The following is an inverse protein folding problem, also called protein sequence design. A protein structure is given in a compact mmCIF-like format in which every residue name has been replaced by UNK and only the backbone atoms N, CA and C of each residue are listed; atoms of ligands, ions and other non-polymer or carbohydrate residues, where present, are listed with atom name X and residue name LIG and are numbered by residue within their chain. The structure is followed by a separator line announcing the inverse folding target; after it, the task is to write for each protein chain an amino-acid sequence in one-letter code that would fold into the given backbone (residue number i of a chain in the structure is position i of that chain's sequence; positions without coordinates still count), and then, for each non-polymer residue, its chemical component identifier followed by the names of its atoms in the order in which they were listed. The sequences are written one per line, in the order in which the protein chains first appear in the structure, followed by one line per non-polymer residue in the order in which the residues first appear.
data_IF_692768198095
#
_entry.id   IF_692768198095
#
_cell.length_a   1.000
_cell.length_b   1.000
_cell.length_c   1.000
_cell.angle_alpha   90.00
_cell.angle_beta   90.00
_cell.angle_gamma   90.00
#
_symmetry.space_group_name_H-M   'P 1'
#
loop_
_entity.id
_entity.type
_entity.pdbx_description
1 polymer ?
#
# COMPACT_ATOMS: atom_id res chain seq x y z
N UNK A 1 31.78 -15.54 -4.26
CA UNK A 1 32.55 -14.51 -4.73
C UNK A 1 32.37 -13.03 -4.50
N UNK A 2 31.29 -12.81 -3.49
CA UNK A 2 30.87 -11.79 -3.27
C UNK A 2 31.10 -11.24 -1.80
N UNK A 3 31.55 -11.84 -0.88
CA UNK A 3 31.70 -11.79 0.20
C UNK A 3 32.77 -10.44 0.79
N UNK A 4 33.49 -10.40 0.15
CA UNK A 4 34.38 -9.04 0.13
C UNK A 4 33.80 -7.58 -0.44
N UNK A 5 32.43 -7.64 -0.97
CA UNK A 5 31.97 -6.23 -0.93
C UNK A 5 30.32 -5.94 0.15
N UNK A 6 30.92 -6.49 1.17
CA UNK A 6 29.62 -6.79 2.18
C UNK A 6 29.66 -5.28 2.91
N UNK A 7 28.56 -4.94 3.39
CA UNK A 7 28.18 -3.45 3.95
C UNK A 7 29.03 -4.60 5.39
N UNK A 8 29.61 -3.20 5.47
CA UNK A 8 29.95 -3.78 7.14
C UNK A 8 28.95 -3.20 8.49
N UNK A 9 28.87 -4.47 9.31
CA UNK A 9 27.65 -4.02 10.47
C UNK A 9 27.60 -2.91 11.09
N UNK A 10 29.15 -2.48 11.71
CA UNK A 10 29.60 -1.01 12.04
C UNK A 10 28.98 0.20 11.29
N UNK A 11 28.73 -0.23 10.31
CA UNK A 11 28.52 0.97 9.19
C UNK A 11 26.58 1.17 9.43
N UNK A 12 26.42 -0.03 9.24
CA UNK A 12 24.75 0.20 9.27
C UNK A 12 24.35 0.36 10.22
N UNK A 13 24.97 -0.17 11.75
CA UNK A 13 24.70 0.46 12.97
C UNK A 13 25.01 1.76 13.54
N UNK A 14 25.59 2.26 13.06
CA UNK A 14 25.88 3.67 13.02
C UNK A 14 25.22 4.36 12.62
N UNK A 15 24.75 3.84 11.23
CA UNK A 15 23.98 4.60 10.34
C UNK A 15 22.52 4.76 10.84
N UNK A 16 21.87 3.71 11.17
CA UNK A 16 20.87 3.51 12.10
C UNK A 16 20.53 4.09 13.60
N UNK A 17 21.27 4.64 13.95
CA UNK A 17 21.48 5.07 15.41
C UNK A 17 21.16 6.36 14.97
N UNK A 18 22.37 6.90 14.06
CA UNK A 18 22.58 8.39 14.16
C UNK A 18 21.12 9.05 12.67
N UNK A 19 20.56 7.96 12.14
CA UNK A 19 18.86 8.37 11.39
C UNK A 19 17.98 8.19 12.72
N UNK A 20 17.90 7.53 13.51
CA UNK A 20 16.90 7.46 14.32
C UNK A 20 17.14 8.77 15.17
N UNK A 21 18.62 8.97 15.51
CA UNK A 21 18.69 10.19 16.67
C UNK A 21 18.00 11.32 15.64
N UNK A 22 18.38 11.75 14.58
CA UNK A 22 17.90 12.91 13.68
C UNK A 22 16.21 12.56 14.27
N UNK A 23 15.74 11.33 13.24
CA UNK A 23 14.60 11.29 13.24
C UNK A 23 13.65 11.51 14.78
N UNK A 24 14.50 10.92 15.63
CA UNK A 24 14.27 11.53 17.53
C UNK A 24 13.70 12.97 17.55
N UNK A 25 14.70 13.98 16.97
CA UNK A 25 14.53 14.77 16.57
C UNK A 25 13.81 16.04 15.73
N UNK A 26 13.60 15.68 14.55
CA UNK A 26 13.04 16.35 13.70
C UNK A 26 12.10 16.16 13.57
N UNK A 27 10.93 14.43 13.73
CA UNK A 27 9.74 14.61 13.76
C UNK A 27 8.74 15.22 14.47
N UNK A 28 8.88 15.24 15.67
CA UNK A 28 8.21 16.43 16.67
C UNK A 28 7.90 17.58 16.14
N UNK A 29 9.30 18.48 15.47
CA UNK A 29 9.07 19.83 15.09
C UNK A 29 8.22 19.82 13.44
N UNK A 30 7.68 18.82 12.71
CA UNK A 30 6.85 18.66 12.17
C UNK A 30 5.57 18.29 12.33
N UNK A 31 5.51 17.32 13.44
CA UNK A 31 4.06 16.28 14.13
C UNK A 31 4.14 16.99 15.92
N UNK A 32 4.16 18.09 16.04
CA UNK A 32 3.83 18.19 17.89
C UNK A 32 3.77 17.06 18.52
N UNK A 33 2.63 16.67 17.94
CA UNK A 33 1.45 15.49 18.81
C UNK A 33 2.61 14.13 19.03
N UNK A 34 3.74 13.85 18.27
CA UNK A 34 4.48 12.74 18.16
C UNK A 34 5.46 13.58 18.90
N UNK A 35 5.57 13.25 20.29
CA UNK A 35 6.50 13.52 21.10
C UNK A 35 8.05 12.70 20.85
N UNK A 36 8.80 13.23 21.24
CA UNK A 36 10.16 12.24 20.48
C UNK A 36 10.63 10.80 21.43
N UNK A 37 9.94 10.70 22.87
CA UNK A 37 10.05 9.01 23.05
C UNK A 37 8.86 8.44 22.50
N UNK A 38 7.98 8.75 21.79
CA UNK A 38 7.33 7.78 20.79
C UNK A 38 8.10 7.24 20.17
N UNK A 39 8.96 8.33 19.36
CA UNK A 39 9.77 8.17 18.06
C UNK A 39 11.01 7.36 18.52
N UNK A 40 11.79 7.55 19.13
CA UNK A 40 12.07 6.55 20.39
C UNK A 40 12.24 4.97 20.23
N UNK A 41 11.18 4.90 21.03
CA UNK A 41 10.37 3.83 21.45
C UNK A 41 10.05 3.03 20.17
N UNK A 42 9.57 3.68 18.50
CA UNK A 42 9.20 2.98 17.36
C UNK A 42 10.90 2.79 16.71
N UNK A 43 11.46 3.80 16.81
CA UNK A 43 13.39 2.68 16.66
C UNK A 43 13.77 1.55 17.09
N UNK A 44 13.38 1.33 18.55
CA UNK A 44 13.85 -0.02 19.24
C UNK A 44 13.00 -0.99 18.87
N UNK A 45 11.57 -0.81 18.58
CA UNK A 45 11.20 -2.04 18.67
C UNK A 45 10.70 -2.31 17.05
N UNK A 46 11.31 -1.26 16.10
CA UNK A 46 10.92 -1.35 14.60
C UNK A 46 12.17 -2.60 14.01
N UNK A 47 13.46 -2.70 14.30
CA UNK A 47 14.16 -3.94 13.78
C UNK A 47 13.28 -5.37 13.72
N UNK A 48 13.62 -5.53 15.05
CA UNK A 48 12.56 -6.99 15.10
C UNK A 48 11.34 -7.49 14.30
N UNK A 49 10.46 -6.12 13.90
CA UNK A 49 9.44 -6.36 13.38
C UNK A 49 9.83 -6.27 11.52
N UNK A 50 10.99 -5.87 11.31
CA UNK A 50 11.14 -5.53 10.10
C UNK A 50 11.90 -6.50 9.61
N UNK A 51 13.11 -6.97 10.43
CA UNK A 51 13.05 -8.66 10.41
C UNK A 51 12.16 -9.94 10.08
N UNK A 52 11.10 -9.55 10.94
CA UNK A 52 10.10 -10.86 10.76
C UNK A 52 9.40 -10.60 9.62
N UNK A 53 9.12 -9.25 9.00
CA UNK A 53 8.48 -9.04 7.58
C UNK A 53 9.24 -9.16 6.85
N UNK A 54 10.46 -8.98 6.63
CA UNK A 54 11.68 -9.55 5.68
C UNK A 54 11.66 -10.59 5.61
N UNK A 55 11.77 -11.62 6.60
CA UNK A 55 11.54 -12.86 6.47
C UNK A 55 10.56 -13.91 5.74
N UNK A 56 9.29 -12.96 6.46
CA UNK A 56 7.91 -13.68 5.65
C UNK A 56 7.58 -13.36 4.46
N UNK A 57 7.97 -11.93 3.91
CA UNK A 57 7.57 -11.53 2.15
C UNK A 57 9.17 -12.44 1.80
N UNK A 58 9.97 -12.83 2.08
CA UNK A 58 10.91 -13.92 1.77
C UNK A 58 10.37 -15.01 1.42
N UNK A 59 9.24 -15.57 2.26
CA UNK A 59 8.82 -16.68 2.37
C UNK A 59 7.23 -17.21 1.47
N UNK A 60 6.70 -15.59 1.43
CA UNK A 60 5.31 -15.26 0.81
C UNK A 60 5.14 -14.69 -0.43
N UNK A 61 5.91 -13.94 -0.54
CA UNK A 61 6.44 -12.84 -1.72
C UNK A 61 5.62 -11.26 -1.39
N UNK A 62 5.39 -11.51 -0.13
CA UNK A 62 4.55 -10.51 -0.02
C UNK A 62 4.44 -9.40 1.89
N UNK A 63 4.47 -8.35 1.49
CA UNK A 63 5.23 -7.18 2.70
C UNK A 63 3.49 -6.90 3.46
N UNK A 64 4.19 -7.16 4.31
CA UNK A 64 3.01 -6.73 5.69
C UNK A 64 3.18 -5.62 6.40
N UNK A 65 4.25 -4.76 5.73
CA UNK A 65 3.92 -3.29 6.16
C UNK A 65 3.54 -2.59 6.89
N UNK A 66 2.05 -2.88 6.08
CA UNK A 66 0.97 -1.81 6.17
C UNK A 66 0.38 -2.12 7.47
N UNK A 67 0.42 -3.52 8.02
CA UNK A 67 -0.24 -4.14 9.25
C UNK A 67 0.96 -3.64 10.46
N UNK A 68 1.90 -3.83 10.35
CA UNK A 68 2.81 -3.18 11.03
C UNK A 68 2.53 -1.92 11.69
N UNK A 69 2.38 -0.96 10.45
CA UNK A 69 2.21 0.64 10.68
C UNK A 69 1.30 0.31 11.19
N UNK A 70 -0.01 -0.35 11.05
CA UNK A 70 -1.48 -0.42 11.88
C UNK A 70 -1.65 -0.97 13.47
N UNK A 71 -0.51 -1.47 13.79
CA UNK A 71 0.35 -2.16 15.05
C UNK A 71 0.77 -0.35 15.73
N UNK A 72 1.54 0.25 14.81
CA UNK A 72 2.02 1.56 15.51
C UNK A 72 0.74 2.96 15.80
N UNK A 73 0.01 2.52 14.86
CA UNK A 73 -1.43 3.85 14.97
C UNK A 73 -2.25 2.88 16.20
N UNK A 74 -2.06 1.62 16.97
CA UNK A 74 -2.75 1.14 18.02
C UNK A 74 -2.22 1.50 19.16
N UNK A 75 -0.52 1.13 19.36
CA UNK A 75 0.14 1.42 20.35
C UNK A 75 0.35 2.77 20.66
N UNK A 76 0.68 3.21 19.74
CA UNK A 76 0.99 4.99 19.79
C UNK A 76 0.07 5.59 19.76
N UNK A 77 -0.81 5.49 19.13
CA UNK A 77 -2.14 6.68 19.46
C UNK A 77 -2.74 6.15 20.38
N UNK A 78 -3.13 5.18 21.04
CA UNK A 78 -3.62 4.85 22.36
C UNK A 78 -2.55 5.72 23.70
N UNK A 79 -1.79 5.63 23.41
CA UNK A 79 -0.86 5.84 24.39
C UNK A 79 -0.45 7.16 24.43
N UNK A 80 -0.77 8.01 23.09
CA UNK A 80 -0.97 9.73 23.08
C UNK A 80 -2.08 10.02 23.88
N UNK A 81 -3.32 9.25 23.69
CA UNK A 81 -4.35 9.44 24.01
C UNK A 81 -4.98 10.55 22.96
N UNK A 82 -6.48 10.18 23.25
CA UNK A 82 -7.56 11.72 22.25
C UNK A 82 -7.55 13.08 22.86
N UNK A 83 -6.70 13.24 23.95
CA UNK A 83 -6.83 14.86 24.95
C UNK A 83 -5.45 15.51 24.24
N UNK A 84 -4.58 14.68 23.66
CA UNK A 84 -3.12 14.83 23.58
C UNK A 84 -2.67 15.05 21.76
N UNK A 85 -4.35 14.59 21.07
CA UNK A 85 -3.99 14.75 19.58
C UNK A 85 -3.28 13.22 18.84
N UNK A 86 -3.80 12.13 19.93
CA UNK A 86 -3.08 10.89 19.76
C UNK A 86 -3.52 10.02 17.87
N UNK A 87 -4.51 10.38 17.56
CA UNK A 87 -4.94 10.29 16.07
C UNK A 87 -3.79 10.70 15.63
N UNK A 88 -3.24 11.88 15.60
CA UNK A 88 -2.73 12.31 14.63
C UNK A 88 -0.94 11.53 14.97
N UNK A 89 -0.82 11.53 16.32
CA UNK A 89 0.70 10.90 16.53
C UNK A 89 0.90 8.99 16.02
N UNK A 90 -0.42 8.69 16.19
CA UNK A 90 -0.81 7.29 15.76
C UNK A 90 -0.11 7.08 14.15
N UNK A 91 -0.99 8.55 13.40
CA UNK A 91 -0.63 7.96 12.22
C UNK A 91 0.74 8.76 11.33
N UNK A 92 1.38 9.29 12.38
CA UNK A 92 2.87 9.82 11.81
C UNK A 92 3.53 8.73 12.56
N UNK A 93 2.99 8.18 13.44
CA UNK A 93 3.95 6.66 14.04
C UNK A 93 3.95 5.57 13.06
N UNK A 94 2.58 5.63 12.70
CA UNK A 94 2.82 4.77 11.19
C UNK A 94 3.29 4.82 10.51
N UNK A 95 3.00 6.23 9.66
CA UNK A 95 4.20 6.08 8.33
C UNK A 95 5.88 5.78 8.98
N UNK A 96 6.03 6.29 9.82
CA UNK A 96 7.85 5.73 10.51
C UNK A 96 8.22 4.18 10.37
N UNK A 97 7.05 3.52 11.21
CA UNK A 97 7.04 2.15 11.06
C UNK A 97 6.61 1.16 9.45
N UNK A 98 5.76 2.15 8.80
CA UNK A 98 5.69 1.77 7.90
C UNK A 98 6.74 1.74 6.79
N UNK A 99 7.10 2.64 6.69
CA UNK A 99 8.73 3.07 5.91
C UNK A 99 9.87 1.99 6.33
N UNK A 100 9.92 1.71 7.49
CA UNK A 100 11.62 1.08 7.96
C UNK A 100 11.01 -0.37 8.07
N UNK A 101 9.84 -0.52 7.59
CA UNK A 101 9.54 -2.12 7.80
C UNK A 101 9.14 -2.64 6.21
N UNK A 102 8.99 -1.55 5.68
CA UNK A 102 8.57 -1.82 3.97
C UNK A 102 10.29 -1.90 3.11
N UNK A 103 11.10 -0.55 3.82
CA UNK A 103 12.18 -0.34 3.33
C UNK A 103 12.86 -2.24 3.16
N UNK A 104 13.37 -2.28 4.82
CA UNK A 104 13.98 -3.47 5.00
C UNK A 104 13.95 -4.64 4.20
N UNK A 105 12.32 -4.95 3.87
CA UNK A 105 11.68 -6.03 2.80
C UNK A 105 12.20 -6.04 1.81
N UNK A 106 11.64 -4.68 1.03
CA UNK A 106 12.45 -4.48 -0.57
C UNK A 106 13.74 -4.64 -0.36
N UNK A 107 14.67 -3.75 0.23
CA UNK A 107 15.99 -3.98 0.26
C UNK A 107 16.61 -5.57 0.22
N UNK A 108 15.96 -6.58 0.74
CA UNK A 108 15.84 -8.04 0.95
C UNK A 108 15.74 -8.50 -0.49
N UNK A 109 14.73 -7.90 -0.84
CA UNK A 109 14.37 -8.80 -2.29
C UNK A 109 15.37 -8.06 -3.55
N UNK A 110 15.55 -6.55 -3.31
CA UNK A 110 16.84 -6.41 -4.09
C UNK A 110 18.06 -6.84 -4.27
N UNK A 111 18.55 -6.89 -3.04
CA UNK A 111 19.83 -7.81 -2.45
C UNK A 111 19.49 -9.55 -2.97
N UNK A 112 18.56 -9.93 -3.28
CA UNK A 112 18.50 -11.46 -3.54
C UNK A 112 18.85 -11.11 -5.55
N UNK A 113 17.72 -10.07 -6.11
CA UNK A 113 18.06 -10.02 -7.41
C UNK A 113 19.27 -9.47 -7.51
N UNK A 114 19.76 -8.83 -6.70
CA UNK A 114 21.21 -8.27 -7.26
C UNK A 114 22.26 -9.55 -7.56
N UNK A 115 22.25 -10.70 -6.21
CA UNK A 115 22.95 -11.94 -6.28
C UNK A 115 22.43 -12.31 -7.39
N UNK A 116 20.70 -12.77 -7.96
CA UNK A 116 20.72 -13.85 -8.89
C UNK A 116 21.67 -13.43 -10.24
N UNK A 117 21.47 -11.76 -10.35
CA UNK A 117 22.36 -10.45 -11.59
C UNK A 117 23.57 -10.49 -11.27
N UNK A 118 24.26 -11.03 -10.61
CA UNK A 118 25.69 -10.57 -10.32
C UNK A 118 26.11 -9.61 -10.16
N UNK A 119 25.14 -8.26 -9.33
CA UNK A 119 25.83 -7.26 -9.79
C UNK A 119 25.90 -6.77 -8.16
N UNK A 120 26.62 -6.03 -7.82
CA UNK A 120 27.27 -5.10 -6.80
C UNK A 120 26.56 -5.25 -5.58
N UNK A 121 25.96 -5.99 -4.45
CA UNK A 121 25.29 -5.26 -3.29
C UNK A 121 25.76 -3.91 -3.22
N UNK A 122 27.16 -3.20 -3.39
CA UNK A 122 27.41 -1.73 -2.56
C UNK A 122 26.77 -1.04 -3.58
N UNK A 123 27.13 -0.95 -4.97
CA UNK A 123 25.96 -0.15 -5.79
C UNK A 123 24.84 -0.34 -5.90
N UNK A 124 23.75 -1.18 -5.65
CA UNK A 124 22.51 -1.32 -5.16
C UNK A 124 22.04 -0.90 -3.92
N UNK A 125 22.81 -0.92 -3.02
CA UNK A 125 22.61 0.51 -2.03
C UNK A 125 23.08 1.01 -1.91
N UNK A 126 23.73 1.85 -2.95
CA UNK A 126 24.01 3.04 -3.00
C UNK A 126 22.79 3.76 -3.73
N UNK A 127 22.17 2.97 -4.91
CA UNK A 127 21.34 3.25 -5.64
C UNK A 127 20.18 3.40 -4.96
N UNK A 128 19.86 2.94 -3.68
CA UNK A 128 18.92 2.85 -3.16
C UNK A 128 18.64 4.17 -2.11
N UNK A 129 20.08 4.84 -1.90
CA UNK A 129 19.94 5.87 -0.95
C UNK A 129 19.57 6.60 -1.84
N UNK A 130 20.55 6.91 -3.02
CA UNK A 130 20.29 8.17 -4.02
C UNK A 130 18.43 8.19 -4.25
N UNK A 131 17.66 6.86 -4.50
CA UNK A 131 16.39 6.94 -5.33
C UNK A 131 15.43 7.14 -3.94
N UNK A 132 16.01 6.90 -2.61
CA UNK A 132 15.44 7.52 -1.50
C UNK A 132 15.65 8.88 -1.92
N UNK A 133 16.80 9.67 -1.64
CA UNK A 133 16.91 10.85 -1.70
C UNK A 133 16.25 11.46 -2.94
N UNK A 134 15.75 11.46 -3.91
CA UNK A 134 15.01 11.77 -4.72
C UNK A 134 13.71 11.93 -4.35
N UNK A 135 13.05 10.35 -3.89
CA UNK A 135 12.21 10.39 -3.30
C UNK A 135 11.26 11.79 -2.17
N UNK A 136 12.64 11.54 -1.47
CA UNK A 136 12.28 13.03 -0.05
C UNK A 136 12.06 14.64 -0.79
N UNK A 137 12.49 14.50 -2.11
CA UNK A 137 11.56 15.98 -2.98
C UNK A 137 11.32 15.59 -3.89
N UNK A 138 11.51 14.54 -4.33
CA UNK A 138 9.93 14.28 -5.40
C UNK A 138 8.76 14.04 -5.10
N UNK A 139 8.30 13.23 -3.90
CA UNK A 139 7.19 12.94 -3.45
C UNK A 139 6.33 14.19 -3.01
N UNK A 140 6.74 15.01 -1.86
CA UNK A 140 6.43 15.86 -1.27
C UNK A 140 6.16 16.95 -2.60
N UNK A 141 6.83 17.53 -3.92
CA UNK A 141 6.76 18.27 -4.53
C UNK A 141 5.64 17.84 -5.27
N UNK A 142 5.37 16.73 -5.73
CA UNK A 142 4.06 16.16 -6.64
C UNK A 142 2.78 16.30 -5.61
N UNK A 143 2.83 16.14 -3.95
CA UNK A 143 1.54 15.94 -3.27
C UNK A 143 1.36 17.59 -3.67
N UNK A 144 2.50 18.69 -3.51
CA UNK A 144 2.21 19.92 -3.21
C UNK A 144 1.30 20.19 -4.71
N UNK A 145 1.92 19.95 -5.91
CA UNK A 145 0.90 20.33 -7.27
C UNK A 145 -0.29 20.00 -7.07
N UNK A 146 -0.82 18.35 -6.73
CA UNK A 146 -1.79 17.93 -6.41
C UNK A 146 -3.14 19.21 -5.97
N UNK A 147 -2.23 18.69 -4.57
CA UNK A 147 -3.17 19.71 -3.27
C UNK A 147 -3.56 21.46 -3.65
N UNK A 148 -2.70 21.98 -4.73
CA UNK A 148 -2.83 23.02 -5.28
C UNK A 148 -3.51 22.52 -6.70
N UNK A 149 -3.47 22.21 -7.23
CA UNK A 149 -3.93 22.17 -8.69
C UNK A 149 -5.52 21.83 -8.61
N UNK A 150 -5.89 20.79 -7.23
CA UNK A 150 -7.31 20.34 -7.27
C UNK A 150 -8.06 20.90 -5.89
N UNK A 151 -8.98 21.77 -6.00
CA UNK A 151 -9.16 22.30 -4.53
C UNK A 151 -10.66 21.25 -4.19
N UNK A 152 -10.76 19.89 -4.80
CA UNK A 152 -11.75 19.12 -4.47
C UNK A 152 -10.45 17.41 -3.96
N UNK A 153 -9.47 18.04 -4.17
CA UNK A 153 -8.29 16.75 -3.57
C UNK A 153 -8.84 15.89 -2.57
N UNK A 154 -8.76 14.75 -2.43
CA UNK A 154 -9.17 13.78 -1.16
C UNK A 154 -10.99 14.05 -0.48
N UNK A 155 -11.57 14.50 -1.57
CA UNK A 155 -13.08 14.40 -1.43
C UNK A 155 -13.91 13.58 -2.15
N UNK A 156 -14.51 12.35 -1.78
CA UNK A 156 -14.92 11.13 -2.15
C UNK A 156 -15.15 11.34 -3.53
N UNK A 157 -15.96 11.65 -3.95
CA UNK A 157 -16.84 12.23 -5.13
C UNK A 157 -15.85 13.21 -6.19
N UNK A 158 -14.60 13.72 -5.57
CA UNK A 158 -13.56 14.43 -6.41
C UNK A 158 -13.04 13.49 -7.52
N UNK A 159 -12.59 14.24 -8.77
CA UNK A 159 -11.81 13.42 -9.62
C UNK A 159 -10.38 12.43 -9.00
N UNK A 160 -9.83 12.74 -7.63
CA UNK A 160 -8.98 11.83 -7.20
C UNK A 160 -9.21 11.97 -5.33
N UNK A 161 -10.22 11.00 -4.89
CA UNK A 161 -10.49 10.73 -3.84
C UNK A 161 -9.10 9.90 -3.11
N UNK A 162 -9.28 9.71 -2.08
CA UNK A 162 -8.31 9.18 -1.31
C UNK A 162 -8.30 8.28 -0.23
N UNK A 163 -9.21 7.21 -0.85
CA UNK A 163 -9.93 6.09 0.00
C UNK A 163 -8.51 5.36 1.56
N UNK A 164 -7.87 5.47 1.13
CA UNK A 164 -6.72 4.93 1.93
C UNK A 164 -6.83 6.06 3.18
N UNK A 165 -6.38 7.07 2.57
CA UNK A 165 -6.67 8.25 3.99
C UNK A 165 -7.90 8.02 5.03
N UNK A 166 -8.94 7.85 4.51
CA UNK A 166 -10.30 7.28 5.06
C UNK A 166 -10.18 6.20 6.09
N UNK A 167 -9.89 5.34 5.48
CA UNK A 167 -9.64 3.96 6.37
C UNK A 167 -8.21 4.38 7.46
N UNK A 168 -7.06 4.67 7.29
CA UNK A 168 -5.98 4.98 8.15
C UNK A 168 -6.63 5.51 9.10
N UNK A 169 -7.26 6.87 9.40
CA UNK A 169 -7.81 7.99 10.10
C UNK A 169 -8.97 6.94 10.68
N UNK A 170 -9.78 6.15 9.99
CA UNK A 170 -10.77 5.30 11.00
C UNK A 170 -9.94 4.37 11.82
N UNK A 171 -8.99 4.08 11.62
CA UNK A 171 -8.17 3.01 12.32
C UNK A 171 -7.67 3.81 13.27
N UNK A 172 -6.64 5.02 13.22
CA UNK A 172 -6.28 5.83 14.10
C UNK A 172 -7.30 6.16 15.14
N UNK A 173 -9.09 6.22 15.12
CA UNK A 173 -9.81 6.78 15.68
C UNK A 173 -9.77 5.71 16.36
N UNK A 174 -9.90 4.44 15.96
CA UNK A 174 -10.34 3.18 16.67
C UNK A 174 -9.50 3.20 17.91
N UNK A 175 -8.15 3.76 17.43
CA UNK A 175 -6.59 3.08 18.31
C UNK A 175 -7.14 4.28 19.31
N UNK A 176 -7.38 5.44 19.19
CA UNK A 176 -7.33 6.55 20.57
C UNK A 176 -8.71 6.32 21.01
N UNK A 177 -9.88 6.37 20.30
CA UNK A 177 -10.90 6.03 20.91
C UNK A 177 -11.83 4.78 21.69
N UNK A 178 -10.93 4.15 21.33
CA UNK A 178 -10.94 2.78 21.36
C UNK A 178 -12.42 1.83 20.17
N UNK A 179 -12.76 0.52 20.49
CA UNK A 179 -13.83 0.45 19.92
C UNK A 179 -15.47 0.50 19.90
N UNK A 180 -15.57 1.60 21.03
CA UNK A 180 -16.97 2.39 21.05
C UNK A 180 -17.23 3.23 19.99
N UNK A 181 -15.87 3.74 19.08
CA UNK A 181 -16.35 4.25 18.03
C UNK A 181 -16.07 3.96 16.80
N UNK A 182 -16.40 2.39 16.77
CA UNK A 182 -17.06 1.67 15.25
C UNK A 182 -18.94 1.91 15.33
N UNK A 183 -18.90 1.47 14.00
CA UNK A 183 -20.55 1.77 14.16
C UNK A 183 -21.35 0.44 14.56
N UNK A 184 -22.32 0.16 15.31
CA UNK A 184 -23.03 -0.89 15.32
C UNK A 184 -22.79 -1.92 14.55
N UNK A 185 -22.96 -3.03 15.55
CA UNK A 185 -22.20 -4.41 14.65
C UNK A 185 -21.21 -5.03 13.95
N UNK A 186 -20.17 -3.58 13.67
CA UNK A 186 -19.09 -3.51 13.13
C UNK A 186 -18.04 -4.61 13.44
N UNK A 187 -18.14 -4.81 15.05
CA UNK A 187 -16.91 -6.46 15.95
C UNK A 187 -17.58 -7.25 15.56
N UNK A 188 -19.21 -7.32 15.51
CA UNK A 188 -19.65 -8.96 15.50
C UNK A 188 -19.78 -9.35 14.24
N UNK A 189 -19.41 -8.46 12.85
CA UNK A 189 -19.77 -8.82 11.64
C UNK A 189 -17.64 -9.33 11.33
N UNK A 190 -16.78 -8.38 11.87
CA UNK A 190 -15.33 -8.64 12.26
C UNK A 190 -15.37 -10.28 12.71
N UNK A 191 -15.54 -11.21 13.80
CA UNK A 191 -15.59 -11.53 13.86
C UNK A 191 -16.47 -12.95 13.22
N UNK A 192 -17.66 -12.66 12.78
CA UNK A 192 -17.73 -13.48 11.68
C UNK A 192 -17.08 -13.83 10.45
N UNK A 193 -16.68 -12.84 10.08
CA UNK A 193 -15.86 -13.19 8.97
C UNK A 193 -14.43 -13.26 9.33
N UNK A 194 -13.95 -13.19 10.76
CA UNK A 194 -12.58 -13.81 11.33
C UNK A 194 -12.78 -15.25 11.39
N UNK A 195 -13.92 -15.70 11.55
CA UNK A 195 -14.47 -17.12 12.03
C UNK A 195 -14.53 -17.99 10.29
N UNK A 196 -15.33 -17.32 9.53
CA UNK A 196 -15.35 -17.56 8.16
C UNK A 196 -14.36 -18.17 7.65
N UNK A 197 -13.36 -17.34 7.69
CA UNK A 197 -12.03 -17.33 7.10
C UNK A 197 -10.80 -18.32 7.47
N UNK A 198 -11.07 -18.39 9.11
CA UNK A 198 -10.39 -19.79 9.32
C UNK A 198 -10.99 -21.04 9.21
N UNK A 199 -12.74 -21.19 9.12
CA UNK A 199 -13.61 -22.35 8.21
C UNK A 199 -12.69 -22.30 7.09
N UNK A 200 -13.01 -21.50 6.06
CA UNK A 200 -12.43 -21.50 4.68
C UNK A 200 -10.98 -21.80 4.07
N UNK A 201 -10.09 -21.47 5.31
CA UNK A 201 -8.45 -21.81 5.29
C UNK A 201 -8.40 -23.26 5.66
N UNK A 202 -9.43 -23.31 6.60
CA UNK A 202 -9.41 -24.77 7.25
C UNK A 202 -9.55 -26.10 6.04
N UNK A 203 -10.94 -25.83 5.28
CA UNK A 203 -11.76 -26.62 4.74
C UNK A 203 -10.56 -26.42 3.13
N UNK A 204 -9.81 -25.57 2.73
CA UNK A 204 -8.96 -25.63 2.16
C UNK A 204 -7.60 -26.98 2.28
N UNK A 205 -7.24 -26.09 3.71
CA UNK A 205 -5.96 -27.34 3.89
C UNK A 205 -6.70 -28.90 3.90
N UNK A 206 -7.57 -29.26 4.21
CA UNK A 206 -8.21 -30.27 4.57
C UNK A 206 -8.72 -30.75 3.33
N UNK A 207 -8.79 -30.20 2.54
CA UNK A 207 -9.61 -30.40 1.18
C UNK A 207 -8.40 -31.33 0.13
N UNK A 208 -7.18 -30.85 0.11
CA UNK A 208 -6.14 -31.65 -0.58
C UNK A 208 -6.09 -30.72 -1.94
N UNK A 209 -4.80 -30.64 -2.62
CA UNK A 209 -4.31 -29.79 -3.39
C UNK A 209 -5.20 -29.65 -4.64
N UNK A 210 -6.30 -30.81 -5.59
CA UNK A 210 -7.25 -31.13 -6.27
C UNK A 210 -8.33 -30.07 -5.96
N UNK A 211 -9.17 -30.05 -4.89
CA UNK A 211 -9.81 -29.18 -4.57
C UNK A 211 -9.82 -28.07 -3.86
N UNK A 212 -8.72 -27.25 -2.83
CA UNK A 212 -7.88 -26.44 -2.86
C UNK A 212 -8.38 -25.25 -3.72
N UNK A 213 -7.75 -25.41 -4.80
CA UNK A 213 -7.76 -24.76 -6.20
C UNK A 213 -8.75 -23.93 -6.48
N UNK A 214 -10.55 -24.44 -5.98
CA UNK A 214 -11.98 -23.75 -6.04
C UNK A 214 -11.59 -23.17 -4.53
N UNK A 215 -11.36 -23.15 -3.50
CA UNK A 215 -11.74 -22.96 -2.48
C UNK A 215 -11.13 -21.48 -2.39
N UNK A 216 -11.84 -20.45 -2.34
CA UNK A 216 -11.35 -18.90 -2.31
C UNK A 216 -10.30 -18.68 -1.39
N UNK A 217 -9.30 -17.85 -1.20
CA UNK A 217 -8.31 -17.32 -0.31
C UNK A 217 -9.07 -16.20 0.06
N UNK A 218 -9.53 -16.13 1.94
CA UNK A 218 -10.16 -14.88 2.29
C UNK A 218 -8.88 -13.75 2.39
N UNK A 219 -7.84 -13.62 2.12
CA UNK A 219 -6.63 -12.49 2.24
C UNK A 219 -6.82 -12.27 0.51
N UNK A 220 -6.63 -12.33 -0.03
CA UNK A 220 -7.12 -12.27 -1.68
C UNK A 220 -8.34 -11.88 -2.22
N UNK A 221 -9.14 -12.06 -1.35
CA UNK A 221 -10.46 -10.94 -1.34
C UNK A 221 -10.89 -9.97 -0.76
N UNK A 222 -9.98 -9.95 -0.02
CA UNK A 222 -9.86 -8.52 1.20
C UNK A 222 -9.71 -7.77 0.49
N UNK A 223 -8.44 -7.50 -0.83
CA UNK A 223 -7.95 -6.78 -1.38
C UNK A 223 -8.88 -5.91 -2.50
N UNK A 224 -9.62 -6.64 -3.54
CA UNK A 224 -10.65 -5.28 -3.82
C UNK A 224 -11.47 -4.91 -3.12
N UNK A 225 -11.80 -5.11 -2.02
CA UNK A 225 -12.96 -4.24 -0.80
C UNK A 225 -12.17 -3.12 0.04
N UNK A 226 -11.30 -3.26 -0.43
CA UNK A 226 -10.33 -1.95 0.38
C UNK A 226 -9.77 -1.35 -0.64
N UNK A 227 -9.08 -1.44 -2.14
CA UNK A 227 -8.80 -0.76 -3.17
C UNK A 227 -9.90 -0.21 -4.16
N UNK A 228 -11.24 -1.10 -4.39
CA UNK A 228 -12.74 -0.71 -5.29
C UNK A 228 -12.89 -2.11 -6.13
N UNK A 229 -13.91 -2.19 -6.85
CA UNK A 229 -13.99 -3.31 -7.87
C UNK A 229 -13.30 -2.84 -8.93
N UNK A 230 -12.44 -1.98 -9.72
CA UNK A 230 -11.79 -2.15 -10.87
C UNK A 230 -10.78 -2.64 -10.67
N UNK A 231 -10.02 -3.00 -9.33
CA UNK A 231 -9.00 -3.53 -8.96
C UNK A 231 -9.20 -5.60 -9.33
N UNK A 232 -10.43 -5.52 -8.69
CA UNK A 232 -11.16 -7.18 -9.05
C UNK A 232 -11.15 -7.19 -10.17
N UNK A 233 -11.90 -6.55 -11.43
CA UNK A 233 -12.09 -6.70 -12.35
C UNK A 233 -10.36 -6.97 -13.37
N UNK A 234 -9.62 -6.30 -13.10
CA UNK A 234 -7.93 -6.15 -13.53
C UNK A 234 -7.16 -7.63 -13.04
N UNK A 235 -7.77 -8.12 -11.80
CA UNK A 235 -7.04 -9.39 -11.32
C UNK A 235 -7.64 -10.59 -12.37
N UNK A 236 -9.20 -10.30 -12.33
CA UNK A 236 -9.64 -11.71 -13.38
C UNK A 236 -9.49 -11.13 -14.21
N UNK A 237 -9.11 -10.18 -15.39
CA UNK A 237 -8.64 -10.63 -16.67
C UNK A 237 -7.13 -10.38 -16.70
N UNK A 238 -6.11 -10.59 -15.67
CA UNK A 238 -4.93 -10.80 -15.93
C UNK A 238 -5.01 -12.62 -15.61
N UNK A 239 -5.79 -13.23 -14.63
CA UNK A 239 -6.03 -14.05 -14.50
C UNK A 239 -6.48 -15.12 -15.43
N UNK A 240 -7.32 -14.60 -16.41
CA UNK A 240 -7.75 -15.14 -17.52
C UNK A 240 -6.46 -15.47 -18.27
N UNK A 241 -5.89 -14.15 -19.19
CA UNK A 241 -5.01 -13.54 -19.82
C UNK A 241 -4.01 -15.04 -19.90
N UNK A 242 -3.42 -15.12 -18.23
CA UNK A 242 -2.44 -16.26 -17.77
C UNK A 242 -3.26 -17.61 -17.61
N UNK A 243 -4.40 -18.05 -17.45
CA UNK A 243 -4.97 -19.40 -17.49
C UNK A 243 -4.80 -19.54 -19.16
N UNK A 244 -5.32 -18.79 -20.06
CA UNK A 244 -5.60 -18.99 -21.69
C UNK A 244 -3.62 -19.23 -22.29
N UNK A 245 -3.01 -18.28 -21.32
CA UNK A 245 -1.84 -18.61 -22.48
C UNK A 245 -1.24 -20.14 -21.17
N UNK A 246 -1.05 -20.63 -20.06
CA UNK A 246 -0.70 -21.56 -19.68
C UNK A 246 -1.17 -22.58 -20.56
N UNK A 247 -2.69 -22.72 -21.03
CA UNK A 247 -3.04 -23.92 -21.81
C UNK A 247 -2.56 -23.57 -23.18
N UNK A 248 -2.24 -22.86 -23.77
CA UNK A 248 -1.82 -22.79 -25.08
C UNK A 248 -0.26 -23.25 -25.04
N UNK A 249 0.53 -22.76 -24.20
CA UNK A 249 2.20 -23.18 -23.56
C UNK A 249 2.27 -22.73 -22.54
N UNK A 250 2.16 -23.77 -21.63
CA UNK A 250 2.86 -24.00 -19.85
C UNK A 250 4.47 -23.37 -20.02
N UNK A 251 5.18 -23.52 -20.54
CA UNK A 251 6.69 -23.11 -20.63
C UNK A 251 6.64 -21.88 -20.82
N UNK A 252 6.08 -21.53 -21.78
CA UNK A 252 6.72 -20.17 -22.14
C UNK A 252 5.60 -19.37 -21.26
N UNK A 253 4.55 -19.49 -20.50
CA UNK A 253 3.82 -18.55 -19.66
C UNK A 253 4.70 -18.53 -18.14
N UNK A 254 5.00 -20.07 -17.85
CA UNK A 254 6.09 -20.08 -16.44
C UNK A 254 7.12 -19.05 -16.38
N UNK A 255 8.17 -19.15 -17.91
CA UNK A 255 9.20 -18.29 -17.90
C UNK A 255 8.81 -16.38 -17.98
N UNK A 256 7.80 -16.25 -18.87
CA UNK A 256 7.43 -15.30 -19.35
C UNK A 256 6.16 -14.14 -18.28
N UNK A 257 5.21 -15.06 -18.34
CA UNK A 257 4.63 -14.33 -17.47
C UNK A 257 4.45 -13.41 -16.39
N UNK A 258 5.23 -13.22 -15.20
CA UNK A 258 5.92 -12.44 -14.33
C UNK A 258 6.59 -11.56 -15.31
N UNK A 259 7.80 -11.23 -16.57
CA UNK A 259 7.90 -10.51 -17.20
C UNK A 259 6.97 -9.29 -17.60
N UNK A 260 6.06 -10.14 -18.63
CA UNK A 260 4.61 -9.22 -18.78
C UNK A 260 4.04 -8.70 -18.05
N UNK A 261 4.01 -9.05 -17.05
CA UNK A 261 2.75 -8.58 -15.67
C UNK A 261 3.58 -7.44 -15.57
N UNK A 262 4.79 -7.08 -15.22
CA UNK A 262 5.70 -6.18 -14.63
C UNK A 262 5.72 -5.11 -16.17
N UNK A 263 6.06 -5.50 -16.99
CA UNK A 263 5.62 -5.07 -17.89
C UNK A 263 4.31 -3.75 -18.39
N UNK A 264 2.86 -4.24 -18.14
CA UNK A 264 2.42 -3.90 -18.20
C UNK A 264 1.86 -3.18 -16.68
N UNK A 265 2.13 -3.52 -15.74
CA UNK A 265 2.44 -2.38 -14.47
C UNK A 265 3.19 -1.15 -14.81
N UNK A 266 4.51 -1.33 -15.27
CA UNK A 266 5.08 -0.07 -15.78
C UNK A 266 4.65 0.46 -16.57
N UNK A 267 3.51 -0.50 -17.82
CA UNK A 267 3.11 0.61 -18.82
C UNK A 267 1.67 1.73 -18.37
N UNK A 268 1.42 1.00 -17.28
CA UNK A 268 0.48 1.96 -16.57
C UNK A 268 1.04 2.95 -16.05
N UNK A 269 2.10 3.19 -15.45
CA UNK A 269 2.89 4.29 -14.42
C UNK A 269 3.21 4.86 -15.92
N UNK A 270 4.22 4.80 -16.63
CA UNK A 270 3.83 5.01 -18.21
C UNK A 270 2.89 5.88 -18.56
N UNK A 271 1.78 5.93 -18.41
CA UNK A 271 0.35 6.60 -18.94
C UNK A 271 0.26 7.19 -17.77
N UNK A 272 0.03 7.36 -16.67
CA UNK A 272 -0.67 8.01 -15.23
C UNK A 272 0.63 9.61 -15.35
N UNK A 273 1.73 9.43 -16.24
CA UNK A 273 2.45 10.93 -16.48
C UNK A 273 1.68 11.25 -17.36
N UNK A 274 1.92 11.49 -18.50
CA UNK A 274 0.60 12.20 -19.70
C UNK A 274 -0.54 12.61 -19.32
N UNK A 275 -1.72 11.34 -18.80
CA UNK A 275 -2.60 11.49 -17.78
C UNK A 275 -2.57 12.92 -16.74
N UNK A 276 -2.34 12.72 -16.39
CA UNK A 276 -1.87 13.55 -14.58
C UNK A 276 -1.30 15.14 -15.16
N UNK A 277 -0.42 15.25 -16.56
CA UNK A 277 -0.17 16.64 -17.11
C UNK A 277 -1.51 17.03 -18.15
N UNK A 278 -2.11 16.64 -18.69
CA UNK A 278 -3.77 16.82 -19.42
C UNK A 278 -4.74 17.14 -18.24
N UNK A 279 -4.69 16.36 -17.29
CA UNK A 279 -5.72 16.69 -16.17
C UNK A 279 -5.10 18.11 -15.36
N UNK A 280 -4.13 18.67 -15.33
CA UNK A 280 -3.31 19.48 -15.01
C UNK A 280 -3.55 20.47 -15.62
N UNK A 281 -3.55 20.25 -17.26
CA UNK A 281 -3.71 21.82 -18.25
C UNK A 281 -5.14 21.90 -18.25
N UNK A 282 -6.32 21.15 -17.53
CA UNK A 282 -8.15 20.95 -17.53
C UNK A 282 -8.04 20.97 -18.67
N UNK A 283 -7.87 20.24 -19.52
CA UNK A 283 -8.29 19.78 -21.00
C UNK A 283 -9.41 18.68 -21.15
N UNK A 284 -10.13 19.55 -21.24
CA UNK A 284 -11.94 19.06 -21.05
C UNK A 284 -11.88 17.59 -22.16
N UNK A 285 -12.34 17.03 -21.68
CA UNK A 285 -12.17 15.53 -22.28
C UNK A 285 -13.19 15.48 -23.49
N UNK A 286 -12.83 15.15 -24.46
CA UNK A 286 -13.55 15.14 -25.37
C UNK A 286 -15.02 14.59 -25.85
N UNK A 287 -14.91 13.68 -24.82
CA UNK A 287 -16.36 12.71 -25.04
C UNK A 287 -16.62 12.48 -23.42
N UNK A 288 -17.68 13.21 -22.86
CA UNK A 288 -18.05 13.11 -21.48
C UNK A 288 -19.64 11.99 -21.28
N UNK A 289 -18.70 11.05 -20.85
CA UNK A 289 -19.99 9.91 -20.42
C UNK A 289 -20.60 9.77 -19.52
N UNK A 290 -21.80 9.84 -18.86
CA UNK A 290 -22.62 9.97 -17.45
C UNK A 290 -23.70 8.67 -17.75
N UNK A 291 -23.03 7.52 -17.23
CA UNK A 291 -24.00 6.64 -16.80
C UNK A 291 -25.49 6.93 -15.42
N UNK A 292 -25.93 7.64 -16.32
CA UNK A 292 -27.55 8.01 -15.39
C UNK A 292 -28.61 6.89 -15.18
N UNK A 293 -29.42 6.39 -14.41
CA UNK A 293 -30.41 5.88 -14.08
C UNK A 293 -31.34 5.97 -15.74
N UNK A 294 -32.37 4.89 -15.99
CA UNK A 294 -33.02 4.91 -17.07
C UNK A 294 -33.66 6.40 -17.34
N UNK A 295 -34.60 6.56 -16.18
CA UNK A 295 -35.55 7.21 -15.52
C UNK A 295 -35.33 8.92 -15.87
N UNK A 296 -33.61 8.93 -15.28
CA UNK A 296 -32.92 10.20 -15.64
C UNK A 296 -32.67 10.48 -16.87
N UNK A 297 -31.86 9.38 -17.66
CA UNK A 297 -31.94 9.47 -19.14
C UNK A 297 -33.15 9.58 -19.84
N UNK A 298 -34.08 9.25 -19.98
CA UNK A 298 -35.01 9.38 -20.37
C UNK A 298 -35.21 10.82 -20.39
N UNK A 299 -35.61 11.61 -19.08
CA UNK A 299 -35.93 13.28 -18.87
C UNK A 299 -35.05 13.62 -19.64
N UNK A 300 -33.31 13.20 -19.57
CA UNK A 300 -32.02 14.42 -20.60
C UNK A 300 -32.66 13.76 -21.95
N UNK A 301 -32.86 12.68 -22.30
CA UNK A 301 -33.16 13.03 -23.67
C UNK A 301 -34.15 13.41 -24.11
N UNK A 302 -35.70 13.57 -23.71
CA UNK A 302 -36.93 14.39 -23.59
C UNK A 302 -36.00 16.21 -23.06
N UNK A 303 -35.11 16.29 -22.50
CA UNK A 303 -34.52 17.69 -22.45
C UNK A 303 -33.52 18.37 -23.72
N UNK A 304 -32.86 17.53 -24.49
CA UNK A 304 -31.98 17.62 -25.48
C UNK A 304 -32.57 17.61 -26.62
N UNK A 305 -33.92 16.30 -27.12
CA UNK A 305 -34.82 16.14 -28.05
C UNK A 305 -36.26 16.46 -27.77
N UNK A 306 -36.08 18.35 -28.03
CA UNK A 306 -37.53 18.64 -27.73
C UNK A 306 -38.78 18.57 -28.60
N UNK A 307 -38.41 18.10 -29.47
CA UNK A 307 -39.08 17.96 -30.71
C UNK A 307 -39.55 16.37 -31.88
N UNK A 308 -39.29 15.13 -31.03
CA UNK A 308 -39.42 13.97 -31.10
C UNK A 308 -39.94 13.33 -31.06
#
# INVERSE_FOLDING_TARGET
MFLKDQIPYWFAITGYVALAALATGLLPTIFPQLKWYYVLVIYIIAPPLAFCNAYGCGLTDWSLASTYGKLAIFLIGAWAGSAHGGIIAGLAACGVMMNIVSTASDLTQDFKTGYLTLASPRSMFISQVIGTAMGCVISPCVFWIFYKAFKDFGVEKSAYPVPYATIYRSMARVGVEGFSSLPKNCLNLCYGFFAAAIVINGIRDLAGKKRARFIPIPMAMAIPFYIGSYFAIDMCLGSLILFLWERVNKAKADAFAPAVASGLICGEGIWSLPSSVIALAGVKPPICMKFLSRATNERVDAFLNPGS
#
